data_IF_647285538685
#
_entry.id   IF_647285538685
#
_cell.length_a   1.000
_cell.length_b   1.000
_cell.length_c   1.000
_cell.angle_alpha   90.00
_cell.angle_beta   90.00
_cell.angle_gamma   90.00
#
_symmetry.space_group_name_H-M   'P 1'
#
loop_
_entity.id
_entity.type
_entity.pdbx_description
1 polymer ?
#
# COMPACT_ATOMS: atom_id res chain seq x y z
N UNK A 1 -8.50 34.82 59.05
CA UNK A 1 -7.38 34.48 58.05
C UNK A 1 -8.44 33.01 57.17
N UNK A 2 -9.41 33.25 55.88
CA UNK A 2 -9.68 32.58 55.37
C UNK A 2 -10.05 32.90 53.89
N UNK A 3 -9.34 33.82 53.75
CA UNK A 3 -9.41 34.36 52.35
C UNK A 3 -8.73 33.36 50.77
N UNK A 4 -7.24 33.74 51.72
CA UNK A 4 -6.04 33.12 50.74
C UNK A 4 -5.98 31.99 50.31
N UNK A 5 -7.28 31.20 51.27
CA UNK A 5 -7.12 29.68 50.55
C UNK A 5 -7.56 29.72 49.05
N UNK A 6 -8.71 30.34 48.53
CA UNK A 6 -9.76 29.88 47.57
C UNK A 6 -8.50 30.19 46.47
N UNK A 7 -7.77 30.80 46.23
CA UNK A 7 -6.86 31.98 44.82
C UNK A 7 -6.05 30.80 44.46
N UNK A 8 -5.44 30.26 44.68
CA UNK A 8 -4.72 28.90 45.15
C UNK A 8 -5.17 27.80 44.30
N UNK A 9 -6.64 27.42 44.45
CA UNK A 9 -6.88 26.41 44.19
C UNK A 9 -7.73 26.38 42.22
N UNK A 10 -7.37 27.80 41.99
CA UNK A 10 -8.47 28.23 40.69
C UNK A 10 -6.95 28.69 39.75
N UNK A 11 -5.83 28.80 40.19
CA UNK A 11 -4.59 28.74 39.02
C UNK A 11 -4.10 27.29 38.97
N UNK A 12 -4.49 26.41 39.93
CA UNK A 12 -4.03 25.04 39.51
C UNK A 12 -4.28 24.26 38.65
N UNK A 13 -5.91 24.51 37.99
CA UNK A 13 -6.76 24.01 37.24
C UNK A 13 -6.86 24.52 36.14
N UNK A 14 -6.13 26.03 35.67
CA UNK A 14 -5.63 26.21 34.26
C UNK A 14 -4.21 25.74 33.58
N UNK A 15 -3.21 25.65 34.75
CA UNK A 15 -2.23 24.91 34.76
C UNK A 15 -2.14 23.60 34.21
N UNK A 16 -3.47 22.81 34.63
CA UNK A 16 -3.83 20.99 34.19
C UNK A 16 -3.83 21.14 32.84
N UNK A 17 -5.06 22.09 32.39
CA UNK A 17 -5.47 22.02 30.77
C UNK A 17 -4.61 22.30 30.00
N UNK A 18 -3.91 23.31 30.16
CA UNK A 18 -2.57 23.69 29.10
C UNK A 18 -1.87 22.50 28.99
N UNK A 19 -1.70 21.91 29.79
CA UNK A 19 -0.64 20.51 30.21
C UNK A 19 -0.96 19.47 29.04
N UNK A 20 -2.25 19.31 29.69
CA UNK A 20 -2.72 18.11 29.12
C UNK A 20 -2.99 18.38 27.78
N UNK A 21 -3.15 19.82 26.90
CA UNK A 21 -3.62 19.41 25.58
C UNK A 21 -2.63 19.65 24.62
N UNK A 22 -1.15 20.64 25.48
CA UNK A 22 0.57 20.06 24.39
C UNK A 22 0.85 18.78 24.54
N UNK A 23 0.42 17.79 25.69
CA UNK A 23 0.87 16.40 26.17
C UNK A 23 -0.02 15.84 24.86
N UNK A 24 -1.20 15.99 24.74
CA UNK A 24 -1.88 15.76 23.61
C UNK A 24 -1.23 15.74 22.36
N UNK A 25 -1.54 17.22 21.63
CA UNK A 25 -0.91 17.56 20.14
C UNK A 25 0.42 16.47 20.23
N UNK A 26 1.90 16.36 20.86
CA UNK A 26 2.79 15.37 21.47
C UNK A 26 2.66 14.25 21.02
N UNK A 27 1.13 13.19 21.05
CA UNK A 27 0.98 12.24 20.70
C UNK A 27 0.38 12.32 19.18
N UNK A 28 -0.23 13.59 18.96
CA UNK A 28 -0.87 13.19 17.80
C UNK A 28 0.16 13.47 16.65
N UNK A 29 1.25 14.58 17.41
CA UNK A 29 2.28 14.36 16.43
C UNK A 29 3.34 13.29 16.08
N UNK A 30 3.60 12.28 17.29
CA UNK A 30 4.30 11.08 16.64
C UNK A 30 2.99 10.00 15.99
N UNK A 31 2.28 9.59 16.28
CA UNK A 31 1.29 9.15 15.57
C UNK A 31 1.65 9.81 13.49
N UNK A 32 1.76 11.23 13.60
CA UNK A 32 1.65 11.50 12.26
C UNK A 32 2.91 11.46 11.66
N UNK A 33 4.15 11.16 12.33
CA UNK A 33 5.21 10.33 12.27
C UNK A 33 5.42 8.73 11.88
N UNK A 34 4.76 8.74 12.47
CA UNK A 34 4.54 7.03 12.21
C UNK A 34 3.60 6.52 11.02
N UNK A 35 2.39 7.66 10.87
CA UNK A 35 1.91 7.13 9.63
C UNK A 35 2.71 7.52 8.43
N UNK A 36 3.32 8.65 8.19
CA UNK A 36 4.09 9.28 6.94
C UNK A 36 5.53 8.73 6.80
N UNK A 37 5.49 7.01 7.83
CA UNK A 37 6.63 6.27 7.89
C UNK A 37 7.96 6.73 8.45
N UNK A 38 7.80 7.82 8.79
CA UNK A 38 9.10 8.35 9.59
C UNK A 38 9.36 7.76 10.85
N UNK A 39 9.21 6.25 11.42
CA UNK A 39 9.34 5.61 12.13
C UNK A 39 10.23 5.67 13.22
N UNK A 40 11.79 6.24 12.81
CA UNK A 40 12.71 6.44 13.63
C UNK A 40 12.60 7.73 14.47
N UNK A 41 11.23 9.22 13.92
CA UNK A 41 11.09 10.08 14.66
C UNK A 41 9.50 10.22 15.44
N UNK A 42 9.09 8.80 15.30
CA UNK A 42 7.79 8.51 15.84
C UNK A 42 8.26 7.80 17.31
N UNK A 43 9.53 6.79 16.84
CA UNK A 43 9.66 5.78 17.92
C UNK A 43 10.28 6.95 19.33
N UNK A 44 11.36 8.42 18.54
CA UNK A 44 11.79 9.18 20.35
C UNK A 44 10.93 9.98 20.45
N UNK A 45 10.02 10.27 19.33
CA UNK A 45 8.93 10.81 20.26
C UNK A 45 7.89 10.32 21.56
N UNK A 46 7.59 8.88 21.40
CA UNK A 46 6.71 8.40 21.84
C UNK A 46 7.52 7.86 23.05
N UNK A 47 8.84 7.29 22.93
CA UNK A 47 9.83 7.24 24.39
C UNK A 47 9.80 8.99 24.82
N UNK A 48 9.88 9.77 24.60
CA UNK A 48 9.48 11.23 25.58
C UNK A 48 8.60 11.77 25.71
N UNK A 49 7.67 10.64 24.82
CA UNK A 49 6.00 10.82 26.01
C UNK A 49 5.77 9.77 27.24
N UNK A 50 5.89 9.24 27.55
CA UNK A 50 6.37 8.29 28.05
C UNK A 50 7.53 8.60 29.43
N UNK A 51 8.36 10.06 29.41
CA UNK A 51 8.85 10.34 30.56
C UNK A 51 7.99 11.29 30.65
N UNK A 52 6.95 11.65 30.70
CA UNK A 52 5.83 12.55 30.90
C UNK A 52 5.25 11.71 31.99
N UNK A 53 4.92 12.52 33.54
CA UNK A 53 4.12 11.05 34.28
C UNK A 53 2.73 10.88 34.10
N UNK A 54 1.74 11.74 33.62
CA UNK A 54 0.77 11.29 33.00
C UNK A 54 0.43 10.13 32.03
N UNK A 55 1.81 9.75 31.13
CA UNK A 55 1.54 8.54 30.32
C UNK A 55 3.14 7.56 30.86
N UNK A 56 3.32 7.38 31.75
CA UNK A 56 3.98 6.73 32.77
C UNK A 56 3.33 5.51 32.75
N UNK A 57 3.88 3.88 31.69
CA UNK A 57 3.13 2.93 31.79
C UNK A 57 1.93 3.04 31.19
N UNK A 58 1.52 3.88 30.05
CA UNK A 58 0.28 3.93 28.56
C UNK A 58 1.26 2.78 27.78
N UNK A 59 0.72 1.44 28.34
CA UNK A 59 0.51 0.41 26.81
C UNK A 59 0.55 0.56 25.78
N UNK A 60 -0.22 1.50 25.34
CA UNK A 60 -0.71 1.99 24.16
C UNK A 60 0.38 2.59 23.60
N UNK A 61 1.17 3.45 24.54
CA UNK A 61 2.59 4.53 23.71
C UNK A 61 3.73 3.15 23.94
N UNK A 62 3.70 2.90 24.66
CA UNK A 62 4.92 1.47 25.11
C UNK A 62 4.53 0.22 23.67
N UNK A 63 3.60 0.24 23.26
CA UNK A 63 2.92 -0.44 21.94
C UNK A 63 3.69 0.13 20.48
N UNK A 64 3.48 1.09 20.56
CA UNK A 64 3.38 2.53 19.73
C UNK A 64 5.17 2.89 19.53
N UNK A 65 5.86 2.19 20.38
CA UNK A 65 7.39 2.34 20.21
C UNK A 65 8.15 0.59 19.86
N UNK A 66 7.47 -0.01 20.11
CA UNK A 66 7.40 -1.63 19.62
C UNK A 66 7.29 -1.45 18.01
N UNK A 67 5.77 -1.18 17.86
CA UNK A 67 5.55 -1.32 16.41
C UNK A 67 7.11 -0.08 15.85
N UNK A 68 6.94 1.17 16.11
CA UNK A 68 7.77 1.65 15.08
C UNK A 68 9.64 1.28 15.23
N UNK A 69 9.73 0.39 16.26
CA UNK A 69 11.06 -0.45 15.91
C UNK A 69 10.61 -1.43 14.51
N UNK A 70 9.48 -1.71 14.56
CA UNK A 70 9.66 -2.95 14.04
C UNK A 70 9.50 -3.14 12.64
N UNK A 71 8.60 -1.84 12.30
CA UNK A 71 8.08 -0.86 11.17
C UNK A 71 9.87 -0.83 10.35
N UNK A 72 10.51 -0.15 11.28
CA UNK A 72 12.08 0.43 10.62
C UNK A 72 13.00 -1.21 9.87
N UNK A 73 12.44 -2.03 11.03
CA UNK A 73 12.93 -3.13 10.67
C UNK A 73 12.34 -4.00 9.28
N UNK A 74 11.17 -4.42 9.25
CA UNK A 74 9.95 -4.44 8.14
C UNK A 74 10.56 -4.00 6.89
N UNK A 75 10.67 -3.02 6.89
CA UNK A 75 11.07 -1.92 5.79
C UNK A 75 12.61 -2.10 5.35
N UNK A 76 13.46 -2.25 6.12
CA UNK A 76 14.62 -2.40 5.99
C UNK A 76 14.93 -4.45 5.28
N UNK A 77 14.41 -4.93 6.08
CA UNK A 77 13.98 -6.05 5.47
C UNK A 77 13.27 -6.29 3.70
N UNK A 78 12.35 -6.20 3.70
CA UNK A 78 11.91 -6.00 2.57
C UNK A 78 12.74 -5.30 1.27
N UNK A 79 13.37 -4.25 1.46
CA UNK A 79 14.65 -3.73 0.70
C UNK A 79 15.55 -4.53 0.78
N UNK A 80 16.28 -5.44 1.64
CA UNK A 80 17.05 -6.22 1.29
C UNK A 80 16.70 -7.07 0.75
N UNK A 81 16.22 -8.24 1.37
CA UNK A 81 15.22 -8.92 0.24
C UNK A 81 14.82 -9.02 -1.07
N UNK A 82 14.16 -7.47 -1.66
CA UNK A 82 14.14 -7.35 -2.90
C UNK A 82 15.19 -7.16 -3.70
N UNK A 83 16.51 -6.70 -2.79
CA UNK A 83 18.14 -6.61 -3.73
C UNK A 83 18.57 -7.60 -3.88
N UNK A 84 17.87 -8.85 -2.97
CA UNK A 84 18.39 -10.60 -3.79
C UNK A 84 18.02 -11.06 -4.30
N UNK A 85 16.37 -10.55 -4.82
CA UNK A 85 15.58 -10.75 -5.47
C UNK A 85 14.85 -11.90 -4.89
N UNK A 86 14.53 -12.03 -3.85
CA UNK A 86 14.01 -13.01 -2.34
C UNK A 86 12.34 -12.34 -2.79
N UNK A 87 11.65 -12.57 -3.42
CA UNK A 87 10.28 -11.34 -3.71
C UNK A 87 9.38 -12.23 -2.75
N UNK A 88 9.15 -13.34 -2.64
CA UNK A 88 8.27 -13.95 -1.38
C UNK A 88 8.54 -13.63 -0.05
N UNK A 89 10.02 -13.62 0.41
CA UNK A 89 10.04 -12.95 1.75
C UNK A 89 10.20 -11.68 1.79
N UNK A 90 10.40 -10.46 0.73
CA UNK A 90 10.20 -9.33 0.56
C UNK A 90 8.91 -9.00 1.44
N UNK A 91 8.06 -9.64 0.28
CA UNK A 91 6.61 -9.64 0.23
C UNK A 91 6.02 -9.59 1.04
N UNK A 92 6.34 -10.55 2.54
CA UNK A 92 6.16 -10.74 4.03
C UNK A 92 6.07 -10.01 4.96
N UNK A 93 7.55 -9.34 4.30
CA UNK A 93 7.95 -8.10 5.37
C UNK A 93 7.41 -6.62 5.13
N UNK A 94 6.85 -6.80 3.75
CA UNK A 94 5.73 -5.61 3.48
C UNK A 94 4.16 -5.45 4.00
N UNK A 95 4.26 -7.03 3.77
CA UNK A 95 2.58 -7.56 3.93
C UNK A 95 2.35 -7.08 6.08
N UNK A 96 3.34 -7.07 6.33
CA UNK A 96 3.51 -7.35 7.84
C UNK A 96 3.46 -5.48 8.62
N UNK A 97 4.42 -5.14 7.48
CA UNK A 97 4.41 -3.61 7.50
C UNK A 97 3.12 -2.98 7.43
N UNK A 98 2.28 -3.21 6.36
CA UNK A 98 1.19 -2.90 6.16
C UNK A 98 0.26 -2.89 7.08
N UNK A 99 0.43 -4.52 7.89
CA UNK A 99 -1.00 -4.49 8.91
C UNK A 99 -0.26 -3.28 10.14
N UNK A 100 0.97 -2.97 10.27
CA UNK A 100 1.15 -1.87 11.25
C UNK A 100 0.77 -0.72 11.33
N UNK A 101 0.90 -0.69 9.81
CA UNK A 101 0.77 0.49 9.20
C UNK A 101 0.23 0.95 8.27
N UNK A 102 -1.27 1.11 7.74
CA UNK A 102 -1.94 0.60 6.80
C UNK A 102 -1.48 2.01 5.97
N UNK A 103 -1.41 3.37 6.73
CA UNK A 103 -0.75 4.34 6.21
C UNK A 103 0.74 4.45 5.33
N UNK A 104 1.63 3.49 5.30
CA UNK A 104 2.49 3.47 4.97
C UNK A 104 2.77 4.13 3.77
N UNK A 105 3.24 5.08 3.61
CA UNK A 105 3.78 5.78 1.88
C UNK A 105 4.47 4.89 0.86
N UNK A 106 4.90 3.64 1.51
CA UNK A 106 6.22 2.41 0.74
C UNK A 106 4.84 2.08 0.61
N UNK A 107 3.32 1.55 0.79
CA UNK A 107 2.64 0.62 0.65
C UNK A 107 2.46 -0.10 -0.92
N UNK A 108 3.15 1.19 -1.75
CA UNK A 108 2.42 0.55 -3.23
C UNK A 108 3.90 -0.25 -3.75
N UNK A 109 5.00 -0.44 -2.63
CA UNK A 109 6.07 -1.93 -2.72
C UNK A 109 5.30 -3.06 -3.11
N UNK A 110 4.26 -3.47 -2.24
CA UNK A 110 3.70 -4.44 -2.04
C UNK A 110 3.31 -4.86 -3.96
N UNK A 111 2.75 -4.21 -4.69
CA UNK A 111 2.53 -4.72 -6.12
C UNK A 111 3.41 -4.43 -7.07
N UNK A 112 4.64 -4.08 -6.74
CA UNK A 112 5.52 -4.10 -7.41
C UNK A 112 6.40 -4.83 -7.30
N UNK A 113 6.56 -5.45 -5.60
CA UNK A 113 7.21 -6.70 -5.36
C UNK A 113 6.95 -7.60 -6.11
N UNK A 114 5.39 -8.06 -6.65
CA UNK A 114 4.88 -9.03 -7.42
C UNK A 114 4.87 -8.51 -8.72
N UNK A 115 4.66 -7.62 -9.36
CA UNK A 115 5.53 -7.42 -10.71
C UNK A 115 6.95 -7.81 -11.33
N UNK A 116 7.50 -7.63 -10.32
CA UNK A 116 8.84 -7.75 -10.64
C UNK A 116 9.61 -9.76 -10.68
N UNK A 117 8.75 -10.12 -9.25
CA UNK A 117 8.52 -11.34 -9.51
C UNK A 117 8.45 -12.19 -10.82
N UNK A 118 6.82 -11.77 -11.18
CA UNK A 118 6.08 -12.20 -12.27
C UNK A 118 7.12 -11.75 -13.49
N UNK A 119 7.34 -10.69 -13.74
CA UNK A 119 8.64 -10.80 -14.88
C UNK A 119 10.03 -11.52 -14.99
N UNK A 120 10.14 -11.92 -13.45
CA UNK A 120 11.03 -12.44 -13.23
C UNK A 120 11.55 -13.76 -13.65
N UNK A 121 10.00 -14.33 -13.46
CA UNK A 121 9.50 -15.98 -14.19
C UNK A 121 9.11 -16.53 -15.31
N UNK A 122 9.41 -14.82 -15.90
CA UNK A 122 8.62 -14.56 -17.20
C UNK A 122 10.06 -14.47 -18.34
N UNK A 123 10.77 -14.20 -17.48
CA UNK A 123 12.13 -14.37 -18.46
C UNK A 123 13.03 -15.72 -18.11
N UNK A 124 12.59 -16.31 -16.93
CA UNK A 124 13.06 -17.49 -16.57
C UNK A 124 12.50 -18.73 -17.50
N UNK A 125 11.16 -18.21 -17.99
CA UNK A 125 10.50 -18.80 -18.78
C UNK A 125 10.75 -19.49 -20.30
N UNK A 126 11.58 -18.38 -20.72
CA UNK A 126 12.51 -18.11 -21.97
C UNK A 126 13.49 -18.74 -21.87
N UNK A 127 14.08 -19.22 -20.41
CA UNK A 127 15.43 -19.88 -20.38
C UNK A 127 15.30 -21.45 -20.47
N UNK A 128 13.92 -22.13 -20.43
CA UNK A 128 13.54 -23.50 -20.40
C UNK A 128 14.24 -23.87 -21.42
N UNK A 129 14.32 -25.48 -21.12
CA UNK A 129 14.65 -25.82 -22.20
C UNK A 129 13.28 -27.15 -22.80
N UNK A 130 12.54 -27.01 -21.74
CA UNK A 130 11.37 -28.26 -21.97
C UNK A 130 10.05 -27.14 -22.03
N UNK A 131 9.43 -27.19 -22.69
CA UNK A 131 8.05 -26.89 -23.08
C UNK A 131 7.08 -26.48 -22.14
N UNK A 132 6.99 -27.93 -21.16
CA UNK A 132 6.33 -28.24 -19.78
C UNK A 132 6.73 -27.19 -18.46
N UNK A 133 8.59 -26.79 -18.20
CA UNK A 133 9.07 -26.25 -17.37
C UNK A 133 8.86 -24.79 -17.87
N UNK A 134 8.61 -24.44 -19.53
CA UNK A 134 8.19 -22.99 -19.70
C UNK A 134 6.81 -22.91 -19.48
N UNK A 135 6.09 -23.78 -19.40
CA UNK A 135 4.58 -23.37 -19.02
C UNK A 135 4.74 -22.99 -17.50
N UNK A 136 4.86 -24.15 -16.45
CA UNK A 136 5.01 -23.95 -15.66
C UNK A 136 5.39 -22.54 -14.90
N UNK A 137 6.49 -21.84 -15.51
CA UNK A 137 7.40 -20.71 -15.20
C UNK A 137 5.94 -19.69 -15.71
N UNK A 138 6.07 -19.65 -16.68
CA UNK A 138 4.64 -18.45 -17.15
C UNK A 138 2.97 -18.93 -16.65
N UNK A 139 2.71 -19.65 -16.50
CA UNK A 139 1.33 -20.21 -15.30
C UNK A 139 1.76 -19.52 -13.85
N UNK A 140 3.29 -19.71 -13.29
CA UNK A 140 3.51 -18.76 -11.88
C UNK A 140 3.71 -17.32 -11.86
N UNK A 141 4.00 -17.09 -13.37
CA UNK A 141 3.92 -15.66 -13.85
C UNK A 141 2.89 -14.33 -13.71
N UNK A 142 1.85 -15.68 -14.57
CA UNK A 142 0.13 -14.86 -14.78
C UNK A 142 -0.23 -14.85 -13.32
N UNK A 143 -0.24 -15.86 -12.25
CA UNK A 143 -0.56 -15.50 -11.14
C UNK A 143 -0.04 -14.34 -10.04
N UNK A 144 0.94 -14.27 -10.46
CA UNK A 144 2.09 -13.00 -9.82
C UNK A 144 1.69 -11.53 -10.21
N UNK A 145 1.21 -11.59 -12.04
CA UNK A 145 1.03 -9.92 -12.45
C UNK A 145 -0.77 -10.07 -11.73
N UNK A 146 -1.60 -11.11 -11.57
CA UNK A 146 -2.94 -10.74 -11.21
C UNK A 146 -2.59 -10.61 -9.66
N UNK A 147 -1.67 -11.05 -8.90
CA UNK A 147 -1.83 -10.14 -7.77
C UNK A 147 -1.32 -8.99 -7.08
N UNK A 148 0.08 -8.29 -8.31
CA UNK A 148 -0.14 -7.13 -8.17
C UNK A 148 -1.42 -6.11 -8.90
N UNK A 149 -2.38 -6.70 -9.36
CA UNK A 149 -3.22 -5.91 -9.73
C UNK A 149 -4.10 -5.65 -8.63
N UNK A 150 -4.74 -7.28 -7.90
CA UNK A 150 -5.06 -6.92 -7.03
C UNK A 150 -4.46 -6.21 -5.65
N UNK A 151 -3.61 -6.77 -5.65
CA UNK A 151 -2.46 -5.70 -4.22
C UNK A 151 -2.58 -4.21 -4.89
N UNK A 152 -3.18 -3.67 -5.77
CA UNK A 152 -3.49 -2.36 -6.10
C UNK A 152 -3.01 -1.58 -6.88
N UNK A 153 -2.01 -2.76 -7.83
CA UNK A 153 -1.01 -1.77 -9.30
C UNK A 153 -2.50 -1.59 -10.22
N UNK A 154 -2.69 -0.29 -10.34
CA UNK A 154 -3.24 0.24 -12.01
C UNK A 154 -2.58 0.63 -12.60
N UNK A 155 -1.60 -0.27 -13.52
CA UNK A 155 -0.79 0.19 -14.58
C UNK A 155 -1.12 -1.51 -15.84
N UNK A 156 -1.83 0.05 -16.90
CA UNK A 156 -2.09 -1.48 -17.75
C UNK A 156 -1.49 -2.34 -18.82
N UNK A 157 -0.18 -1.82 -18.43
CA UNK A 157 0.78 -2.45 -19.24
C UNK A 157 1.08 -4.16 -18.66
N UNK A 158 0.49 -3.76 -17.13
CA UNK A 158 0.36 -5.53 -16.54
C UNK A 158 -0.75 -6.49 -17.14
N UNK A 159 -1.45 -5.79 -18.20
CA UNK A 159 -2.49 -6.29 -18.48
C UNK A 159 -2.02 -7.26 -20.00
N UNK A 160 -0.96 -6.17 -20.67
CA UNK A 160 -0.23 -6.97 -21.66
C UNK A 160 0.64 -7.85 -21.70
N UNK A 161 1.51 -8.17 -20.33
CA UNK A 161 2.46 -8.78 -20.17
C UNK A 161 1.17 -10.47 -19.27
N UNK A 162 0.33 -9.99 -18.88
CA UNK A 162 -0.51 -11.16 -19.10
C UNK A 162 -0.77 -11.54 -20.18
N UNK A 163 -1.37 -11.25 -21.05
CA UNK A 163 -1.43 -11.62 -22.67
C UNK A 163 -0.43 -12.14 -23.18
N UNK A 164 0.85 -11.78 -23.00
CA UNK A 164 1.94 -12.34 -23.62
C UNK A 164 2.18 -13.39 -22.76
N UNK A 165 2.09 -13.68 -21.51
CA UNK A 165 2.76 -15.02 -21.01
C UNK A 165 1.02 -16.10 -21.42
N UNK A 166 0.08 -15.74 -21.87
CA UNK A 166 -1.07 -16.65 -21.92
C UNK A 166 -0.92 -16.97 -23.85
N UNK A 167 -0.67 -16.24 -24.91
CA UNK A 167 -0.40 -16.23 -25.90
C UNK A 167 1.01 -17.37 -26.32
N UNK A 168 2.19 -17.03 -25.12
CA UNK A 168 3.06 -18.30 -24.88
C UNK A 168 2.52 -19.69 -24.59
N UNK A 169 1.64 -19.57 -23.86
CA UNK A 169 0.97 -20.77 -23.49
C UNK A 169 0.20 -21.63 -24.73
N UNK A 170 -0.79 -20.96 -25.27
CA UNK A 170 -1.45 -21.57 -26.06
C UNK A 170 -0.74 -22.28 -27.55
N UNK A 171 0.85 -21.81 -27.77
CA UNK A 171 1.73 -22.17 -28.75
C UNK A 171 2.50 -23.49 -28.03
N UNK A 172 2.52 -23.57 -27.32
CA UNK A 172 3.05 -24.48 -26.57
C UNK A 172 1.79 -25.45 -26.50
N UNK A 173 1.55 -26.77 -26.79
CA UNK A 173 0.78 -28.03 -26.89
C UNK A 173 0.59 -28.59 -25.74
N UNK A 174 0.93 -27.79 -24.55
CA UNK A 174 0.37 -28.42 -23.00
C UNK A 174 -0.58 -26.61 -22.34
N UNK A 175 -2.00 -26.73 -23.23
CA UNK A 175 -2.84 -26.49 -22.25
C UNK A 175 -4.25 -26.38 -23.04
N UNK A 176 -5.01 -27.08 -22.01
CA UNK A 176 -6.84 -26.91 -21.91
C UNK A 176 -6.34 -25.78 -20.68
N UNK A 177 -6.00 -24.80 -21.47
CA UNK A 177 -6.42 -23.51 -21.01
C UNK A 177 -7.69 -22.66 -20.85
N UNK A 178 -8.43 -23.08 -19.98
CA UNK A 178 -9.44 -22.25 -20.32
C UNK A 178 -9.25 -20.83 -20.23
N UNK A 179 -9.61 -20.25 -21.49
CA UNK A 179 -9.55 -18.69 -22.03
C UNK A 179 -9.84 -17.25 -20.90
N UNK A 180 -9.25 -16.63 -21.42
CA UNK A 180 -8.33 -15.56 -20.63
C UNK A 180 -9.22 -15.48 -19.22
N UNK A 181 -8.18 -15.31 -18.40
CA UNK A 181 -8.61 -14.81 -16.92
C UNK A 181 -9.62 -13.58 -17.00
N UNK A 182 -10.81 -13.57 -16.05
CA UNK A 182 -11.88 -13.04 -16.76
C UNK A 182 -11.71 -10.99 -16.67
N UNK A 183 -10.65 -11.18 -16.30
CA UNK A 183 -10.29 -9.53 -16.17
C UNK A 183 -9.89 -8.99 -17.71
N UNK A 184 -9.04 -9.84 -18.34
CA UNK A 184 -8.64 -9.04 -19.52
C UNK A 184 -9.74 -8.71 -20.29
N UNK A 185 -11.28 -9.72 -20.31
CA UNK A 185 -12.40 -9.37 -21.16
C UNK A 185 -13.38 -8.43 -20.55
N UNK A 186 -12.89 -7.83 -18.96
CA UNK A 186 -13.93 -7.38 -18.34
C UNK A 186 -13.12 -5.53 -18.50
N UNK A 187 -11.70 -5.68 -18.16
CA UNK A 187 -10.76 -4.59 -19.18
C UNK A 187 -11.59 -3.95 -19.80
N UNK A 188 -10.98 -4.88 -21.05
CA UNK A 188 -11.26 -4.06 -22.60
C UNK A 188 -12.90 -3.64 -22.66
N UNK A 189 -14.07 -4.38 -22.26
CA UNK A 189 -15.38 -4.00 -22.01
C UNK A 189 -15.63 -3.03 -21.11
N UNK A 190 -15.02 -2.38 -19.93
CA UNK A 190 -14.75 -1.32 -19.20
C UNK A 190 -14.34 0.01 -19.68
N UNK A 191 -13.01 -0.47 -20.80
CA UNK A 191 -12.93 0.48 -21.47
C UNK A 191 -13.59 0.97 -22.61
N UNK A 192 -14.19 0.35 -23.42
CA UNK A 192 -15.08 0.42 -24.36
C UNK A 192 -16.34 1.24 -23.62
N UNK A 193 -16.72 1.02 -22.78
CA UNK A 193 -18.02 1.30 -22.01
C UNK A 193 -17.92 3.05 -21.56
N UNK A 194 -16.45 2.92 -21.53
CA UNK A 194 -16.03 4.48 -20.51
C UNK A 194 -15.73 5.07 -21.89
N UNK A 195 -14.93 4.67 -22.74
CA UNK A 195 -14.91 5.64 -24.38
C UNK A 195 -16.50 5.37 -25.03
N UNK A 196 -17.20 5.12 -24.96
CA UNK A 196 -18.31 5.03 -25.37
C UNK A 196 -19.78 6.68 -24.17
N UNK A 197 -19.09 6.14 -23.06
CA UNK A 197 -19.87 6.66 -22.24
C UNK A 197 -19.32 9.03 -22.86
N UNK A 198 -17.96 8.94 -22.53
CA UNK A 198 -17.42 10.38 -22.67
C UNK A 198 -17.33 10.62 -24.06
N UNK A 199 -18.02 10.00 -25.41
CA UNK A 199 -18.22 10.32 -26.67
C UNK A 199 -19.84 10.98 -26.54
N UNK A 200 -20.92 10.19 -25.50
CA UNK A 200 -21.96 10.25 -25.52
C UNK A 200 -22.15 11.56 -24.70
N UNK A 201 -20.97 11.81 -23.53
CA UNK A 201 -21.27 13.59 -22.68
C UNK A 201 -20.84 14.70 -24.11
N UNK A 202 -19.69 14.02 -24.88
CA UNK A 202 -19.60 15.20 -25.80
C UNK A 202 -20.75 16.02 -26.67
N UNK A 203 -21.28 14.62 -27.41
CA UNK A 203 -22.42 14.73 -28.24
C UNK A 203 -23.37 15.59 -27.74
N UNK A 204 -23.80 15.13 -26.17
CA UNK A 204 -24.78 16.25 -25.22
C UNK A 204 -24.54 17.26 -25.46
N UNK A 205 -22.97 17.60 -25.11
CA UNK A 205 -22.86 19.19 -24.77
C UNK A 205 -22.44 19.97 -26.33
N UNK A 206 -22.35 19.19 -27.06
CA UNK A 206 -22.51 19.75 -28.42
C UNK A 206 -23.67 20.33 -29.06
N UNK A 207 -25.09 19.35 -28.90
CA UNK A 207 -26.02 19.74 -29.03
C UNK A 207 -26.72 21.29 -28.25
N UNK A 208 -25.91 21.00 -26.87
CA UNK A 208 -26.57 22.11 -25.76
C UNK A 208 -25.85 23.52 -26.30
N UNK A 209 -24.94 23.63 -26.47
CA UNK A 209 -24.47 24.61 -27.07
C UNK A 209 -24.31 25.39 -28.65
N UNK A 210 -25.48 24.14 -29.99
CA UNK A 210 -25.57 24.58 -30.90
C UNK A 210 -27.26 25.11 -31.00
N UNK A 211 -28.11 24.85 -29.71
CA UNK A 211 -29.39 25.12 -29.39
C UNK A 211 -29.63 26.14 -28.65
N UNK A 212 -28.56 26.63 -28.26
CA UNK A 212 -28.35 28.43 -27.27
C UNK A 212 -28.43 29.46 -28.07
N UNK A 213 -28.12 29.13 -29.77
CA UNK A 213 -28.51 29.91 -30.66
C UNK A 213 -29.67 29.74 -31.84
N UNK A 214 -31.05 30.28 -31.13
CA UNK A 214 -31.98 31.21 -31.53
C UNK A 214 -32.46 32.63 -30.86
#
# INVERSE_FOLDING_TARGET
>A
MKIAFRILFILSISASISLAQSSNYLKEEADEYFKAGRYWDAFFQYRNILKIPKYQGDASIESQISNSSRAMYLWKKTLDYKAFRKYDIAKQHMTELIVINPYDPNRGMLPRLSLEHASDLQRMAASQRTSEARADYLKRAIGLYQAALDEGLKDEMVFSLIKQCENALEKSKYDKVKQPTSYGINFEKEKKIEEERTRSVEIIKAKEKDGDSL
#
